data_IF_137029145204
#
_entry.id   IF_137029145204
#
_cell.length_a   1.000
_cell.length_b   1.000
_cell.length_c   1.000
_cell.angle_alpha   90.00
_cell.angle_beta   90.00
_cell.angle_gamma   90.00
#
_symmetry.space_group_name_H-M   'P 1'
#
loop_
_entity.id
_entity.type
_entity.pdbx_description
1 polymer ?
#
# COMPACT_ATOMS: atom_id res chain seq x y z
N UNK A 1 17.77 -18.11 1.43
CA UNK A 1 17.20 -16.55 1.32
C UNK A 1 15.72 -16.26 1.77
N UNK A 2 15.42 -15.86 2.82
CA UNK A 2 13.72 -15.32 2.88
C UNK A 2 12.69 -14.89 2.12
N UNK A 3 12.18 -14.65 1.18
CA UNK A 3 11.30 -14.34 0.60
C UNK A 3 11.12 -13.23 1.32
N UNK A 4 11.71 -11.99 -0.26
CA UNK A 4 11.75 -10.57 0.64
C UNK A 4 10.02 -10.20 0.55
N UNK A 5 9.19 -10.72 0.24
CA UNK A 5 8.06 -10.52 -0.33
C UNK A 5 7.08 -11.38 0.30
N UNK A 6 5.91 -11.32 0.93
CA UNK A 6 4.71 -12.16 1.07
C UNK A 6 3.51 -12.03 -0.16
N UNK A 7 3.00 -12.82 -0.51
CA UNK A 7 1.46 -12.48 -1.01
C UNK A 7 0.47 -12.48 -0.24
N UNK A 8 -0.16 -11.47 -0.24
CA UNK A 8 -1.36 -11.27 0.71
C UNK A 8 -2.98 -11.45 0.13
N UNK A 9 -4.10 -11.55 0.90
CA UNK A 9 -4.95 -11.69 0.21
C UNK A 9 -5.88 -10.64 0.65
N UNK A 10 -6.30 -8.97 0.76
CA UNK A 10 -7.24 -8.37 1.17
C UNK A 10 -8.40 -8.28 0.34
N UNK A 11 -9.60 -7.74 0.90
CA UNK A 11 -10.90 -7.27 0.32
C UNK A 11 -10.61 -5.94 0.67
N UNK A 12 -10.77 -4.86 -0.27
CA UNK A 12 -10.75 -3.47 -0.43
C UNK A 12 -12.30 -3.50 -1.00
N UNK A 13 -12.63 -2.02 -1.14
CA UNK A 13 -14.03 -1.42 -1.60
C UNK A 13 -13.50 -1.14 -3.68
N UNK A 14 -14.75 -1.53 -3.90
CA UNK A 14 -14.30 -0.82 -5.35
C UNK A 14 -14.00 0.08 -5.69
N UNK A 15 -14.53 0.76 -5.56
CA UNK A 15 -14.18 2.41 -5.87
C UNK A 15 -12.78 2.44 -5.09
N UNK A 16 -12.13 1.96 -4.15
CA UNK A 16 -10.70 2.25 -3.35
C UNK A 16 -10.11 1.20 -4.62
N UNK A 17 -10.20 -0.12 -5.22
CA UNK A 17 -9.62 -0.50 -6.02
C UNK A 17 -9.48 0.12 -7.61
N UNK A 18 -10.57 0.86 -8.05
CA UNK A 18 -10.45 1.35 -9.03
C UNK A 18 -9.67 2.26 -9.03
N UNK A 19 -9.45 3.24 -7.60
CA UNK A 19 -8.72 4.84 -8.05
C UNK A 19 -7.25 4.09 -7.84
N UNK A 20 -6.78 3.35 -7.25
CA UNK A 20 -5.96 2.62 -6.93
C UNK A 20 -5.03 2.46 -7.99
N UNK A 21 -5.70 1.77 -8.94
CA UNK A 21 -5.51 1.01 -9.75
C UNK A 21 -4.55 2.34 -10.83
N UNK A 22 -5.64 3.02 -11.24
CA UNK A 22 -5.63 4.40 -12.28
C UNK A 22 -4.09 5.26 -11.89
N UNK A 23 -4.16 5.20 -10.64
CA UNK A 23 -2.77 5.97 -9.73
C UNK A 23 -1.54 4.94 -9.91
N UNK A 24 -1.81 3.91 -9.99
CA UNK A 24 -0.62 2.95 -10.33
C UNK A 24 -0.37 2.65 -11.53
N UNK A 25 -0.95 2.79 -12.62
CA UNK A 25 -0.97 2.84 -14.29
C UNK A 25 -0.50 4.31 -14.72
N UNK A 26 -1.04 5.40 -13.69
CA UNK A 26 0.01 6.91 -14.10
C UNK A 26 1.08 7.13 -13.25
N UNK A 27 1.94 6.16 -12.50
CA UNK A 27 2.81 6.06 -11.92
C UNK A 27 3.95 4.98 -12.43
N UNK A 28 3.05 4.47 -13.82
CA UNK A 28 4.12 3.25 -14.23
C UNK A 28 4.50 2.42 -13.44
N UNK A 29 3.76 1.64 -12.95
CA UNK A 29 3.92 0.73 -11.33
C UNK A 29 2.69 -0.15 -11.48
N UNK A 30 3.06 -1.69 -11.01
CA UNK A 30 2.33 -2.42 -10.88
C UNK A 30 1.14 -2.38 -9.52
N UNK A 31 0.21 -2.80 -9.29
CA UNK A 31 -0.71 -2.30 -8.44
C UNK A 31 -0.66 -3.01 -7.32
N UNK A 32 0.69 -3.83 -7.32
CA UNK A 32 0.84 -4.21 -5.46
C UNK A 32 1.85 -3.61 -5.29
N UNK A 33 2.73 -3.01 -5.87
CA UNK A 33 3.86 -2.00 -5.53
C UNK A 33 3.47 -0.62 -5.26
N UNK A 34 2.20 -0.20 -5.88
CA UNK A 34 1.72 0.92 -5.27
C UNK A 34 0.88 1.08 -3.97
N UNK A 35 0.66 -0.36 -4.08
CA UNK A 35 -0.22 -0.57 -2.63
C UNK A 35 0.83 -0.06 -1.44
N UNK A 36 1.96 -1.05 -1.80
CA UNK A 36 2.47 -1.11 -1.13
C UNK A 36 3.70 -0.13 -0.57
N UNK A 37 4.04 0.86 -1.35
CA UNK A 37 4.52 2.50 -1.00
C UNK A 37 3.40 2.97 0.01
N UNK A 38 2.41 3.07 -0.45
CA UNK A 38 1.37 3.71 0.47
C UNK A 38 1.03 3.02 2.05
N UNK A 39 1.47 1.97 2.01
CA UNK A 39 1.14 1.56 3.30
C UNK A 39 2.61 1.89 4.18
N UNK A 40 3.63 1.53 3.23
CA UNK A 40 5.09 2.39 3.95
C UNK A 40 5.09 3.55 4.49
N UNK A 41 4.21 4.85 3.63
CA UNK A 41 4.26 5.97 4.17
C UNK A 41 3.39 5.99 5.19
N UNK A 42 2.07 5.44 4.85
CA UNK A 42 1.18 5.42 5.93
C UNK A 42 1.75 4.33 7.18
N UNK A 43 2.28 4.00 7.26
CA UNK A 43 3.59 2.96 8.55
C UNK A 43 4.61 4.01 9.48
N UNK A 44 5.13 4.70 8.35
CA UNK A 44 5.98 5.66 8.27
C UNK A 44 5.41 6.94 9.55
N UNK A 45 4.52 7.83 8.45
CA UNK A 45 3.62 8.63 9.25
C UNK A 45 3.12 8.69 11.12
N UNK A 46 2.65 6.69 11.36
CA UNK A 46 2.12 6.55 11.97
C UNK A 46 3.19 6.08 13.11
N UNK A 47 4.51 5.56 13.03
CA UNK A 47 5.32 5.28 13.53
C UNK A 47 6.24 6.27 14.32
N UNK A 48 6.23 7.46 13.53
CA UNK A 48 6.76 8.79 13.64
C UNK A 48 5.37 9.89 14.43
N UNK A 49 4.17 8.96 14.85
CA UNK A 49 3.08 10.10 15.61
C UNK A 49 3.16 9.20 17.11
N UNK A 50 3.61 10.15 18.11
CA UNK A 50 3.62 9.59 19.81
C UNK A 50 2.31 9.24 19.53
N UNK A 51 2.84 8.01 20.79
CA UNK A 51 1.44 7.04 21.04
C UNK A 51 0.24 8.36 21.63
N UNK A 52 -0.86 7.76 20.74
CA UNK A 52 -1.90 8.62 21.61
C UNK A 52 -2.26 8.15 23.02
N UNK A 53 -1.98 8.75 24.03
CA UNK A 53 -2.38 8.52 25.10
C UNK A 53 -3.75 8.15 25.51
#
# INVERSE_FOLDING_TARGET
MKPLKAKVSITLDTDVIDQLKRLSEEDDRSFSQYINLILKDYLARRTDAPPAE
#
